data_IF_833291148172
#
_entry.id   IF_833291148172
#
_cell.length_a   1.000
_cell.length_b   1.000
_cell.length_c   1.000
_cell.angle_alpha   90.00
_cell.angle_beta   90.00
_cell.angle_gamma   90.00
#
_symmetry.space_group_name_H-M   'P 1'
#
loop_
_entity.id
_entity.type
_entity.pdbx_description
1 polymer ?
#
# COMPACT_ATOMS: atom_id res chain seq x y z
N UNK A 1 -2.08 -5.35 -5.29
CA UNK A 1 -0.64 -5.80 -4.21
C UNK A 1 0.15 -3.98 -5.03
N UNK A 2 1.25 -3.00 -4.04
CA UNK A 2 1.89 -1.84 -4.23
C UNK A 2 2.70 -2.48 -4.91
N UNK A 3 3.62 -3.12 -4.92
CA UNK A 3 4.88 -3.81 -6.42
C UNK A 3 4.38 -3.85 -7.28
N UNK A 4 3.37 -4.66 -7.74
CA UNK A 4 2.56 -4.79 -8.88
C UNK A 4 2.28 -3.57 -10.03
N UNK A 5 1.60 -2.76 -8.96
CA UNK A 5 1.53 -1.44 -9.60
C UNK A 5 2.25 -0.60 -9.69
N UNK A 6 3.62 -0.41 -9.43
CA UNK A 6 4.86 0.49 -9.72
C UNK A 6 5.71 -0.36 -10.92
N UNK A 7 5.15 -1.87 -11.01
CA UNK A 7 5.84 -2.43 -12.59
C UNK A 7 4.88 -2.59 -13.73
N UNK A 8 3.40 -1.40 -13.73
CA UNK A 8 3.02 -1.40 -14.76
C UNK A 8 1.61 -1.95 -14.08
N UNK A 9 1.30 -2.85 -13.55
CA UNK A 9 0.40 -3.45 -13.05
C UNK A 9 -0.76 -2.89 -12.54
N UNK A 10 -2.46 -3.71 -12.40
CA UNK A 10 -3.28 -2.46 -12.35
C UNK A 10 -2.91 -2.09 -11.15
N UNK A 11 -4.58 -1.09 -10.45
CA UNK A 11 -4.49 -0.51 -8.98
C UNK A 11 -4.76 -1.72 -8.25
N UNK A 12 -3.81 -1.64 -7.09
CA UNK A 12 -3.92 -2.71 -5.56
C UNK A 12 -5.75 -2.50 -5.47
N UNK A 13 -6.57 -1.72 -5.23
CA UNK A 13 -8.02 -1.50 -4.68
C UNK A 13 -8.64 -2.39 -5.67
N UNK A 14 -8.46 -2.08 -7.31
CA UNK A 14 -9.39 -3.27 -7.92
C UNK A 14 -9.09 -4.42 -7.98
N UNK A 15 -7.42 -4.61 -8.15
CA UNK A 15 -7.19 -5.92 -8.07
C UNK A 15 -7.81 -6.84 -6.73
N UNK A 16 -7.71 -6.06 -5.05
CA UNK A 16 -8.61 -6.50 -4.58
C UNK A 16 -9.98 -6.62 -4.10
N UNK A 17 -10.40 -5.81 -4.98
CA UNK A 17 -12.17 -5.62 -5.09
C UNK A 17 -13.10 -6.68 -6.10
N UNK A 18 -11.62 -7.22 -6.94
CA UNK A 18 -12.23 -8.53 -7.45
C UNK A 18 -12.06 -9.86 -7.24
N UNK A 19 -11.28 -9.87 -6.03
CA UNK A 19 -11.55 -10.88 -5.60
C UNK A 19 -12.16 -11.71 -4.30
N UNK A 20 -12.88 -12.98 -4.89
CA UNK A 20 -14.16 -13.37 -3.52
C UNK A 20 -14.10 -13.00 -2.44
N UNK A 21 -12.72 -13.20 -1.95
CA UNK A 21 -12.61 -13.39 -0.27
C UNK A 21 -12.56 -11.73 0.02
N UNK A 22 -12.55 -10.86 -0.61
CA UNK A 22 -12.21 -9.36 -0.55
C UNK A 22 -13.62 -9.20 -0.29
N UNK A 23 -14.64 -9.24 -1.10
CA UNK A 23 -16.08 -9.55 -1.04
C UNK A 23 -16.79 -9.32 0.02
N UNK A 24 -16.16 -10.91 0.88
CA UNK A 24 -16.80 -10.96 2.49
C UNK A 24 -16.09 -10.40 3.75
N UNK A 25 -14.62 -9.84 3.39
CA UNK A 25 -13.76 -9.33 4.29
C UNK A 25 -14.61 -7.90 4.72
N UNK A 26 -14.35 -7.71 6.60
CA UNK A 26 -14.77 -6.55 6.80
C UNK A 26 -14.24 -5.54 6.55
N UNK A 27 -15.26 -4.45 6.00
CA UNK A 27 -14.20 -3.01 5.28
C UNK A 27 -13.39 -2.15 6.55
N UNK A 28 -13.74 -2.30 7.96
CA UNK A 28 -13.11 -1.65 8.87
C UNK A 28 -11.95 -2.42 9.31
N UNK A 29 -11.57 -3.51 8.96
CA UNK A 29 -10.60 -4.29 9.47
C UNK A 29 -9.82 -4.27 8.37
N UNK A 30 -9.84 -4.09 6.91
CA UNK A 30 -9.18 -4.07 5.65
C UNK A 30 -8.50 -2.94 5.69
N UNK A 31 -9.43 -1.71 6.27
CA UNK A 31 -8.88 -0.48 6.43
C UNK A 31 -7.82 -0.19 7.42
N UNK A 32 -8.10 -1.31 8.68
CA UNK A 32 -7.01 -0.74 9.77
C UNK A 32 -5.96 -1.24 9.13
N UNK A 33 -5.78 -2.61 8.59
CA UNK A 33 -4.35 -3.47 8.11
C UNK A 33 -3.81 -2.60 6.75
N UNK A 34 -5.10 -2.31 5.68
CA UNK A 34 -4.29 -1.01 4.94
C UNK A 34 -3.46 0.20 5.44
N UNK A 35 -3.94 1.10 6.48
CA UNK A 35 -3.68 2.24 7.53
C UNK A 35 -2.10 1.69 8.13
N UNK A 36 -2.17 0.55 8.84
CA UNK A 36 -0.74 -0.15 9.65
C UNK A 36 -0.09 -0.45 8.64
N UNK A 37 -0.43 -1.00 7.50
CA UNK A 37 0.87 -1.20 6.10
C UNK A 37 1.33 0.20 5.58
N UNK A 38 0.49 0.82 5.32
CA UNK A 38 1.14 2.45 4.75
C UNK A 38 1.86 3.04 5.81
N UNK A 39 1.39 3.18 6.75
CA UNK A 39 2.11 3.66 8.10
C UNK A 39 3.50 2.78 8.46
N UNK A 40 3.99 1.49 7.90
CA UNK A 40 4.82 0.76 8.53
C UNK A 40 5.99 1.27 6.69
N UNK A 41 5.48 1.17 5.92
CA UNK A 41 6.37 1.54 4.70
C UNK A 41 6.85 2.84 4.32
N UNK A 42 5.98 3.69 5.46
CA UNK A 42 6.32 5.20 5.03
C UNK A 42 7.15 5.20 6.21
N UNK A 43 7.21 5.27 7.31
CA UNK A 43 8.26 4.89 8.14
C UNK A 43 9.60 4.27 7.87
N UNK A 44 9.55 2.84 7.32
CA UNK A 44 10.77 2.13 7.14
C UNK A 44 11.34 3.15 5.79
N UNK A 45 10.81 3.73 4.93
CA UNK A 45 11.09 4.24 4.13
C UNK A 45 12.22 5.52 4.10
N UNK A 46 11.99 6.02 5.76
CA UNK A 46 12.38 7.45 5.99
C UNK A 46 13.85 6.49 6.71
N UNK A 47 14.18 5.02 7.21
CA UNK A 47 15.55 5.05 7.55
C UNK A 47 16.71 4.72 6.41
N UNK A 48 17.37 5.27 6.98
CA UNK A 48 19.08 4.31 6.31
C UNK A 48 19.17 3.66 5.54
N UNK A 49 19.07 3.57 4.22
CA UNK A 49 19.06 1.93 3.81
C UNK A 49 20.11 0.98 4.09
N UNK A 50 19.73 -0.35 4.24
CA UNK A 50 20.45 -1.39 4.91
C UNK A 50 21.81 -1.73 4.11
N UNK A 51 22.71 -2.65 4.39
CA UNK A 51 23.52 -3.09 3.84
C UNK A 51 23.56 -4.11 2.76
N UNK A 52 23.95 -4.11 1.93
CA UNK A 52 23.60 -5.18 0.73
C UNK A 52 22.45 -4.49 -0.17
N UNK A 53 21.44 -3.78 0.71
CA UNK A 53 20.40 -3.29 -0.49
C UNK A 53 19.98 -1.79 -0.41
N UNK A 54 20.56 -1.22 -0.86
CA UNK A 54 20.32 0.37 -1.24
C UNK A 54 19.20 1.19 -1.81
N UNK A 55 18.67 0.26 -2.76
CA UNK A 55 17.80 0.39 -3.07
C UNK A 55 15.96 -0.12 -2.57
N UNK A 56 16.24 -0.51 -1.31
CA UNK A 56 15.11 -0.94 -0.75
C UNK A 56 14.21 0.38 0.20
N UNK A 57 14.82 1.68 0.37
CA UNK A 57 14.18 1.98 1.51
C UNK A 57 13.06 3.19 0.25
N UNK A 58 13.83 3.59 -1.26
CA UNK A 58 13.03 3.90 -2.23
C UNK A 58 11.83 3.10 -2.94
N UNK A 59 12.31 1.68 -3.13
CA UNK A 59 11.04 0.90 -3.22
C UNK A 59 9.79 0.97 -1.90
N UNK A 60 10.54 0.92 -0.37
CA UNK A 60 9.66 1.22 0.46
C UNK A 60 8.55 2.24 0.50
N UNK A 61 8.95 3.53 0.01
CA UNK A 61 8.67 4.65 -0.26
C UNK A 61 7.42 4.86 -1.38
N UNK A 62 8.12 4.61 -2.33
CA UNK A 62 6.89 4.32 -3.69
C UNK A 62 5.81 3.15 -3.33
N UNK A 63 5.85 2.26 -2.64
CA UNK A 63 4.88 1.21 -1.82
C UNK A 63 3.77 2.02 -0.87
N UNK A 64 4.83 2.80 -0.12
CA UNK A 64 3.84 3.82 0.87
C UNK A 64 2.90 4.40 0.43
N UNK A 65 3.71 5.20 -0.78
CA UNK A 65 2.78 6.64 -1.44
C UNK A 65 1.50 5.60 -2.37
N UNK A 66 1.60 4.12 -3.31
CA UNK A 66 0.49 3.24 -3.74
C UNK A 66 -0.83 3.26 -2.54
N UNK A 67 -0.11 2.60 -1.35
CA UNK A 67 -0.81 2.34 0.20
C UNK A 67 -1.93 3.52 0.34
N UNK A 68 -0.98 4.82 0.49
CA UNK A 68 -1.79 5.78 1.23
C UNK A 68 -2.76 5.83 0.18
N UNK A 69 -2.65 6.38 -1.23
CA UNK A 69 -3.80 7.19 -1.91
C UNK A 69 -4.71 5.84 -2.18
N UNK A 70 -4.41 4.39 -2.04
CA UNK A 70 -5.72 3.89 -1.94
C UNK A 70 -6.31 3.70 -0.97
N UNK A 71 -5.65 4.08 0.27
CA UNK A 71 -6.51 4.04 2.16
C UNK A 71 -7.37 5.55 1.80
N UNK A 72 -6.78 6.47 1.53
CA UNK A 72 -6.85 8.44 1.01
C UNK A 72 -8.71 7.70 0.07
N UNK A 73 -8.54 7.14 -0.65
CA UNK A 73 -10.06 6.33 -1.82
C UNK A 73 -11.04 6.10 -0.85
N UNK A 74 -10.39 4.89 0.19
CA UNK A 74 -11.27 3.97 1.11
C UNK A 74 -12.06 5.15 1.79
N UNK A 75 -10.92 5.89 2.42
CA UNK A 75 -11.96 6.51 3.42
C UNK A 75 -13.01 8.09 3.05
N UNK A 76 -12.81 7.80 1.35
CA UNK A 76 -13.57 9.06 1.05
C UNK A 76 -13.05 10.26 1.05
N UNK A 77 -11.88 10.85 1.77
CA UNK A 77 -11.59 11.90 1.38
C UNK A 77 -11.01 12.01 0.16
N UNK A 78 -11.89 13.27 -0.31
CA UNK A 78 -11.33 13.84 -1.84
C UNK A 78 -10.04 14.82 -1.48
N UNK A 79 -9.40 14.60 -2.39
CA UNK A 79 -8.14 16.03 -2.26
C UNK A 79 -7.86 17.01 -2.13
#
# INVERSE_FOLDING_TARGET
MPSVRMQGGPPPADVFAAHPLAREADAGAVTSVLAALAGYLVREGRQPPPPGLPTLRDFQKAQGEVALDWLRRRMGSSP
#
